data_IF_530978391162
#
_entry.id   IF_530978391162
#
_cell.length_a   1.000
_cell.length_b   1.000
_cell.length_c   1.000
_cell.angle_alpha   90.00
_cell.angle_beta   90.00
_cell.angle_gamma   90.00
#
_symmetry.space_group_name_H-M   'P 1'
#
loop_
_entity.id
_entity.type
_entity.pdbx_description
1 polymer ?
#
# COMPACT_ATOMS: atom_id res chain seq x y z
N UNK A 1 21.83 39.32 29.54
CA UNK A 1 20.44 38.83 28.25
C UNK A 1 19.91 39.66 29.37
N UNK A 2 18.70 40.13 28.88
CA UNK A 2 17.90 40.79 29.89
C UNK A 2 16.59 39.42 30.00
N UNK A 3 15.78 39.85 30.87
CA UNK A 3 15.00 38.77 31.65
C UNK A 3 13.72 38.64 30.45
N UNK A 4 13.41 39.86 30.23
CA UNK A 4 12.60 39.85 28.86
C UNK A 4 12.32 39.09 27.50
N UNK A 5 13.58 39.05 27.35
CA UNK A 5 14.41 38.54 26.35
C UNK A 5 14.01 36.75 25.97
N UNK A 6 14.47 36.52 27.10
CA UNK A 6 14.00 35.31 27.60
C UNK A 6 12.65 34.46 27.34
N UNK A 7 11.61 35.17 28.13
CA UNK A 7 10.67 35.05 27.70
C UNK A 7 10.13 34.31 26.34
N UNK A 8 10.54 35.81 25.68
CA UNK A 8 10.00 35.67 23.73
C UNK A 8 10.45 34.90 23.26
N UNK A 9 11.72 33.91 23.81
CA UNK A 9 12.20 32.54 23.36
C UNK A 9 11.60 31.47 23.67
N UNK A 10 11.07 31.21 24.71
CA UNK A 10 10.58 30.27 25.31
C UNK A 10 9.09 30.36 25.06
N UNK A 11 8.59 31.43 24.61
CA UNK A 11 7.10 31.29 24.48
C UNK A 11 7.46 31.04 22.83
N UNK A 12 8.26 31.45 22.02
CA UNK A 12 8.81 31.09 20.42
C UNK A 12 8.43 29.33 20.35
N UNK A 13 9.48 29.24 21.48
CA UNK A 13 9.87 27.63 21.16
C UNK A 13 8.76 26.96 21.43
N UNK A 14 7.73 27.45 22.33
CA UNK A 14 6.22 26.44 23.29
C UNK A 14 5.33 26.59 21.88
N UNK A 15 5.38 27.87 21.15
CA UNK A 15 4.47 27.70 20.32
C UNK A 15 5.03 27.48 18.63
N UNK A 16 6.57 27.00 18.27
CA UNK A 16 6.57 26.27 17.62
C UNK A 16 6.69 24.32 17.76
N UNK A 17 6.95 24.11 18.32
CA UNK A 17 6.58 22.63 19.50
C UNK A 17 5.17 22.19 19.53
N UNK A 18 3.91 23.48 19.94
CA UNK A 18 2.83 23.45 19.86
C UNK A 18 2.24 23.10 18.48
N UNK A 19 2.75 23.97 17.38
CA UNK A 19 2.47 23.77 16.01
C UNK A 19 3.01 21.85 15.67
N UNK A 20 3.98 21.42 15.66
CA UNK A 20 4.77 20.69 15.32
C UNK A 20 3.78 18.92 16.39
N UNK A 21 3.89 19.63 17.26
CA UNK A 21 2.33 18.12 18.30
C UNK A 21 1.18 18.13 17.85
N UNK A 22 0.18 19.68 16.96
CA UNK A 22 -0.83 19.77 16.81
C UNK A 22 -0.55 19.25 14.73
N UNK A 23 0.15 19.26 13.97
CA UNK A 23 0.64 18.64 12.79
C UNK A 23 0.84 17.00 13.15
N UNK A 24 1.25 16.59 13.87
CA UNK A 24 1.46 15.02 14.67
C UNK A 24 -0.10 14.69 15.04
N UNK A 25 -0.90 15.38 15.70
CA UNK A 25 -2.47 14.59 16.33
C UNK A 25 -3.28 15.29 15.23
N UNK A 26 -3.23 16.11 14.08
CA UNK A 26 -3.87 16.34 13.45
C UNK A 26 -3.56 15.18 11.87
N UNK A 27 -4.85 13.98 12.24
CA UNK A 27 -4.57 13.53 10.84
C UNK A 27 -4.72 14.03 9.61
N UNK A 28 -3.35 14.27 8.51
CA UNK A 28 -4.00 15.21 7.37
C UNK A 28 -4.44 14.98 6.82
N UNK A 29 -5.62 15.49 5.96
CA UNK A 29 -6.56 14.88 4.94
C UNK A 29 -6.25 14.54 4.09
N UNK A 30 -5.20 14.10 3.74
CA UNK A 30 -4.51 13.29 2.54
C UNK A 30 -4.52 11.44 3.14
N UNK A 31 -4.47 11.22 4.42
CA UNK A 31 -4.44 10.22 4.81
C UNK A 31 -5.49 9.21 4.75
N UNK A 32 -6.95 9.75 4.47
CA UNK A 32 -7.97 8.83 4.26
C UNK A 32 -8.00 9.08 2.76
N UNK A 33 -7.98 9.32 1.86
CA UNK A 33 -7.52 9.49 0.19
C UNK A 33 -6.62 8.58 -0.01
N UNK A 34 -5.55 8.40 0.91
CA UNK A 34 -4.50 7.36 0.29
C UNK A 34 -4.76 5.66 1.75
N UNK A 35 -5.51 6.01 2.64
CA UNK A 35 -5.69 4.54 3.73
C UNK A 35 -7.33 4.56 3.16
N UNK A 36 -8.31 5.07 3.05
CA UNK A 36 -9.59 5.01 2.87
C UNK A 36 -10.10 3.98 1.34
N UNK A 37 -10.75 2.87 2.20
CA UNK A 37 -11.63 2.55 1.34
C UNK A 37 -13.24 3.03 1.00
N UNK A 38 -13.20 3.20 -0.88
CA UNK A 38 -14.43 3.53 -1.02
C UNK A 38 -15.08 2.20 -2.33
N UNK A 39 -16.30 1.88 -1.99
CA UNK A 39 -16.87 0.51 -2.92
C UNK A 39 -16.74 0.82 -4.09
N UNK A 40 -16.55 2.20 -4.61
CA UNK A 40 -16.35 2.06 -6.21
C UNK A 40 -14.82 1.81 -6.33
N UNK A 41 -13.92 2.12 -5.49
CA UNK A 41 -12.56 1.34 -5.83
C UNK A 41 -12.38 0.59 -5.85
N UNK A 42 -13.19 -0.35 -4.82
CA UNK A 42 -13.17 -2.10 -4.53
C UNK A 42 -13.76 -2.33 -5.81
N UNK A 43 -14.66 -1.72 -6.41
CA UNK A 43 -15.45 -2.23 -7.76
C UNK A 43 -14.31 -2.38 -8.82
N UNK A 44 -13.82 -1.08 -8.99
CA UNK A 44 -12.78 -1.00 -10.07
C UNK A 44 -11.35 -1.92 -10.01
N UNK A 45 -10.96 -1.92 -8.53
CA UNK A 45 -10.06 -3.04 -8.17
C UNK A 45 -10.33 -3.83 -9.15
N UNK A 46 -11.68 -4.51 -8.58
CA UNK A 46 -12.37 -5.96 -8.74
C UNK A 46 -12.37 -6.46 -9.84
N UNK A 47 -12.81 -5.10 -11.05
CA UNK A 47 -12.50 -5.38 -12.22
C UNK A 47 -11.37 -5.38 -13.03
N UNK A 48 -10.41 -4.66 -12.79
CA UNK A 48 -9.14 -4.56 -13.43
C UNK A 48 -8.70 -6.59 -13.09
N UNK A 49 -8.92 -6.93 -11.69
CA UNK A 49 -8.00 -7.99 -11.25
C UNK A 49 -8.69 -8.87 -11.50
N UNK A 50 -10.04 -8.64 -12.08
CA UNK A 50 -11.12 -9.90 -12.89
C UNK A 50 -11.51 -11.06 -11.49
N UNK A 51 -12.01 -10.28 -10.68
CA UNK A 51 -11.99 -10.52 -9.02
C UNK A 51 -13.78 -11.22 -9.42
N UNK A 52 -13.98 -12.38 -9.20
CA UNK A 52 -15.25 -12.88 -9.44
C UNK A 52 -15.12 -13.93 -8.30
N UNK A 53 -16.75 -14.40 -7.71
CA UNK A 53 -16.87 -15.53 -6.96
C UNK A 53 -15.85 -17.05 -6.49
N UNK A 54 -15.10 -16.99 -5.60
CA UNK A 54 -13.86 -18.70 -6.37
C UNK A 54 -12.67 -17.77 -6.41
N UNK A 55 -12.27 -16.66 -6.71
CA UNK A 55 -10.79 -15.82 -7.11
C UNK A 55 -9.90 -15.91 -5.23
N UNK A 56 -8.54 -16.69 -5.62
CA UNK A 56 -7.70 -16.08 -5.00
C UNK A 56 -6.82 -14.67 -4.98
N UNK A 57 -6.95 -13.96 -3.84
CA UNK A 57 -6.48 -13.05 -4.13
C UNK A 57 -5.24 -12.58 -2.68
N UNK A 58 -4.19 -11.62 -3.08
CA UNK A 58 -3.36 -11.66 -2.28
C UNK A 58 -3.33 -9.68 -2.20
N UNK A 59 -3.33 -9.54 -0.89
CA UNK A 59 -3.82 -7.59 -0.49
C UNK A 59 -2.18 -7.61 -0.13
N UNK A 60 -1.66 -6.92 -0.26
CA UNK A 60 0.10 -6.56 -0.10
C UNK A 60 0.32 -5.66 0.31
N UNK A 61 0.57 -5.51 1.75
CA UNK A 61 0.81 -4.01 2.28
C UNK A 61 -0.65 -3.71 2.88
N UNK A 62 -1.42 -4.74 3.46
CA UNK A 62 -3.16 -4.39 3.51
C UNK A 62 -3.35 -3.71 4.68
N UNK A 63 -2.14 -2.91 5.53
CA UNK A 63 -2.35 -1.65 6.23
C UNK A 63 -3.55 -2.29 7.75
N UNK A 64 -4.69 -1.43 7.65
CA UNK A 64 -5.87 -1.79 8.49
C UNK A 64 -6.89 -2.48 7.86
N UNK A 65 -6.55 -3.41 7.20
CA UNK A 65 -7.16 -4.73 6.37
C UNK A 65 -8.52 -4.18 5.75
N UNK A 66 -9.01 -2.52 5.67
CA UNK A 66 -10.06 -2.35 4.73
C UNK A 66 -10.25 -2.98 3.41
N UNK A 67 -9.31 -2.50 2.50
CA UNK A 67 -9.17 -3.40 0.92
C UNK A 67 -9.43 -4.95 0.95
N UNK A 68 -8.86 -5.49 2.09
CA UNK A 68 -8.72 -7.25 2.58
C UNK A 68 -10.49 -8.03 2.76
N UNK A 69 -10.92 -7.16 3.65
CA UNK A 69 -12.25 -7.35 4.17
C UNK A 69 -13.29 -6.75 3.40
N UNK A 70 -13.05 -5.98 2.56
CA UNK A 70 -14.10 -5.83 1.15
C UNK A 70 -14.31 -6.86 0.16
N UNK A 71 -12.57 -7.37 -0.58
CA UNK A 71 -12.31 -8.30 -1.11
C UNK A 71 -12.46 -9.94 -0.80
N UNK A 72 -12.82 -10.26 0.43
CA UNK A 72 -13.10 -10.99 1.17
C UNK A 72 -14.40 -10.86 1.12
N UNK A 73 -15.68 -10.50 0.99
CA UNK A 73 -16.80 -10.17 1.05
C UNK A 73 -17.04 -10.81 -0.58
N UNK A 74 -16.33 -9.99 -1.78
CA UNK A 74 -16.47 -10.00 -2.95
C UNK A 74 -16.01 -11.65 -3.57
N UNK A 75 -15.36 -12.01 -3.01
CA UNK A 75 -14.42 -13.27 -3.70
C UNK A 75 -15.51 -14.27 -3.09
N UNK A 76 -16.61 -14.09 -1.96
CA UNK A 76 -17.39 -15.00 -1.62
C UNK A 76 -16.89 -15.94 -1.21
N UNK A 77 -17.51 -17.20 -0.30
CA UNK A 77 -16.97 -18.27 0.71
C UNK A 77 -16.02 -19.42 -0.14
N UNK A 78 -16.00 -19.32 -1.58
CA UNK A 78 -15.48 -20.25 -2.15
C UNK A 78 -13.99 -19.68 -2.84
N UNK A 79 -13.85 -18.06 -2.70
CA UNK A 79 -12.74 -17.62 -2.79
C UNK A 79 -11.85 -17.33 -1.69
N UNK A 80 -10.29 -16.87 -1.33
CA UNK A 80 -10.25 -16.42 -0.61
C UNK A 80 -8.77 -14.89 -0.41
N UNK A 81 -8.73 -14.42 0.54
CA UNK A 81 -7.74 -13.47 0.45
C UNK A 81 -6.63 -13.61 1.39
N UNK A 82 -5.77 -13.57 0.93
CA UNK A 82 -4.42 -13.70 1.65
C UNK A 82 -4.08 -11.66 2.01
N UNK A 83 -4.01 -11.52 3.26
CA UNK A 83 -3.34 -10.18 3.48
C UNK A 83 -1.97 -10.02 4.43
N UNK A 84 -1.19 -9.49 3.73
CA UNK A 84 0.09 -9.32 4.36
C UNK A 84 0.43 -8.31 4.68
N UNK A 85 1.08 -8.02 6.07
CA UNK A 85 1.76 -6.63 6.42
C UNK A 85 2.73 -7.02 7.47
N UNK A 86 3.76 -6.26 7.07
CA UNK A 86 4.91 -6.06 8.35
C UNK A 86 4.84 -5.54 9.23
N UNK A 87 3.80 -4.05 9.46
CA UNK A 87 3.70 -3.74 10.72
C UNK A 87 2.87 -4.28 12.04
N UNK A 88 3.53 -4.51 13.13
CA UNK A 88 2.76 -5.79 14.08
C UNK A 88 1.29 -5.32 14.83
N UNK A 89 1.02 -3.77 14.37
CA UNK A 89 0.22 -2.62 15.09
C UNK A 89 -0.83 -3.32 14.35
N UNK A 90 -0.57 -2.96 13.32
CA UNK A 90 -1.87 -3.16 11.95
C UNK A 90 -2.00 -4.64 11.62
N UNK A 91 -1.48 -5.47 11.87
CA UNK A 91 -1.52 -6.94 11.66
C UNK A 91 -2.24 -7.19 13.13
N UNK A 92 -1.70 -6.94 14.07
CA UNK A 92 -2.77 -7.46 15.30
C UNK A 92 -4.18 -6.52 15.31
N UNK A 93 -4.15 -5.56 14.51
CA UNK A 93 -5.54 -5.00 14.40
C UNK A 93 -6.76 -5.04 13.40
N UNK A 94 -6.27 -5.54 12.39
CA UNK A 94 -6.52 -6.76 11.20
C UNK A 94 -6.92 -7.91 12.00
N UNK A 95 -6.17 -8.90 12.15
CA UNK A 95 -6.48 -10.46 13.24
C UNK A 95 -7.54 -9.73 14.10
N UNK A 96 -7.69 -9.19 15.05
CA UNK A 96 -8.77 -8.73 15.67
C UNK A 96 -9.90 -8.50 15.08
N UNK A 97 -10.41 -7.92 13.58
CA UNK A 97 -11.19 -7.89 12.87
C UNK A 97 -11.80 -8.79 12.64
N UNK A 98 -10.98 -9.55 11.77
CA UNK A 98 -11.29 -10.71 11.31
C UNK A 98 -12.13 -11.67 11.86
N UNK A 99 -11.82 -11.86 13.27
CA UNK A 99 -11.98 -12.62 14.61
C UNK A 99 -13.37 -11.88 14.98
N UNK A 100 -13.49 -10.54 14.92
CA UNK A 100 -14.47 -10.12 15.31
C UNK A 100 -15.99 -10.43 14.39
N UNK A 101 -15.54 -9.92 13.12
CA UNK A 101 -16.30 -9.92 11.91
C UNK A 101 -16.85 -11.53 11.70
N UNK A 102 -16.23 -12.68 12.22
CA UNK A 102 -16.07 -13.73 11.93
C UNK A 102 -16.14 -14.46 10.60
N UNK A 103 -14.92 -13.57 9.59
CA UNK A 103 -15.18 -13.55 8.07
C UNK A 103 -13.74 -14.92 8.07
N UNK A 104 -13.90 -15.86 7.56
CA UNK A 104 -13.72 -17.45 7.41
C UNK A 104 -12.78 -17.44 6.33
N UNK A 105 -12.82 -16.21 5.28
CA UNK A 105 -12.43 -16.62 3.50
C UNK A 105 -11.09 -15.71 4.04
N UNK A 106 -10.77 -15.07 4.89
CA UNK A 106 -9.26 -14.31 4.88
C UNK A 106 -8.29 -14.78 5.65
N UNK A 107 -6.96 -14.51 5.43
CA UNK A 107 -6.04 -15.02 6.26
C UNK A 107 -5.14 -14.04 6.56
N UNK A 108 -4.82 -13.51 7.02
CA UNK A 108 -3.74 -12.39 7.75
C UNK A 108 -2.30 -12.71 8.00
N UNK A 109 -1.20 -12.70 7.55
CA UNK A 109 0.19 -13.04 7.48
C UNK A 109 1.27 -11.92 7.69
N UNK A 110 2.22 -12.13 8.51
CA UNK A 110 2.80 -11.19 8.16
C UNK A 110 4.00 -11.48 7.25
N UNK A 111 3.88 -10.19 6.82
CA UNK A 111 5.35 -10.28 5.88
C UNK A 111 6.86 -10.29 6.67
N UNK A 112 7.53 -10.23 5.41
CA UNK A 112 8.97 -10.22 5.81
C UNK A 112 9.98 -8.65 5.07
N UNK A 113 10.80 -8.21 5.19
CA UNK A 113 11.28 -7.08 4.55
C UNK A 113 10.98 -7.20 2.95
N UNK A 114 11.38 -8.23 2.41
CA UNK A 114 11.29 -8.55 1.16
C UNK A 114 10.72 -9.75 0.40
N UNK A 115 9.60 -10.23 1.02
CA UNK A 115 8.72 -11.69 0.86
C UNK A 115 7.78 -11.13 1.66
N UNK A 116 6.29 -11.98 1.15
CA UNK A 116 4.95 -11.53 1.47
C UNK A 116 4.67 -12.65 2.08
N UNK A 117 5.55 -14.07 2.42
CA UNK A 117 5.60 -15.31 2.99
C UNK A 117 4.10 -16.02 2.47
N UNK A 118 4.23 -15.91 1.47
CA UNK A 118 2.40 -16.90 0.39
C UNK A 118 3.00 -17.51 -0.21
N UNK A 119 2.91 -18.85 -0.11
CA UNK A 119 3.37 -20.17 -1.21
C UNK A 119 3.58 -19.83 -2.95
N UNK A 120 3.91 -20.61 -3.56
CA UNK A 120 3.96 -20.65 -4.96
C UNK A 120 2.70 -20.76 -5.21
N UNK A 121 2.12 -20.11 -6.65
CA UNK A 121 1.20 -20.26 -6.94
C UNK A 121 -0.27 -20.01 -6.61
N UNK A 122 -0.46 -19.59 -5.33
CA UNK A 122 -1.29 -19.53 -4.66
C UNK A 122 -2.86 -18.60 -4.88
N UNK A 123 -2.14 -17.47 -5.86
CA UNK A 123 -3.07 -16.64 -6.01
C UNK A 123 -3.51 -16.28 -7.84
N UNK A 124 -4.30 -15.96 -7.79
CA UNK A 124 -5.38 -15.71 -9.07
C UNK A 124 -5.19 -13.88 -9.84
N UNK A 125 -4.76 -13.03 -8.30
CA UNK A 125 -4.85 -11.67 -8.42
C UNK A 125 -4.08 -11.08 -7.24
N UNK A 126 -3.20 -10.19 -7.53
CA UNK A 126 -2.43 -9.89 -6.39
C UNK A 126 -3.11 -7.82 -6.63
N UNK A 127 -2.87 -7.34 -4.83
CA UNK A 127 -3.01 -6.02 -5.07
C UNK A 127 -2.17 -5.21 -4.30
N UNK A 128 -1.51 -4.33 -4.55
CA UNK A 128 -0.47 -3.72 -3.80
C UNK A 128 -0.56 -2.43 -4.08
N UNK A 129 -1.47 -1.52 -3.16
CA UNK A 129 -1.98 -0.34 -2.96
C UNK A 129 -1.14 0.23 -2.16
N UNK A 130 -0.50 1.65 -2.52
CA UNK A 130 0.25 2.85 -1.44
C UNK A 130 1.61 1.92 -0.57
N UNK A 131 2.02 1.00 -1.51
CA UNK A 131 2.77 -0.15 -0.41
C UNK A 131 4.31 0.15 -1.48
N UNK A 132 4.32 -0.07 -2.40
CA UNK A 132 5.34 -0.02 -3.48
C UNK A 132 6.61 0.73 -3.27
N UNK A 133 6.23 2.41 -2.77
CA UNK A 133 7.41 3.12 -2.46
C UNK A 133 7.65 2.83 -0.43
N UNK A 134 7.15 2.00 0.03
CA UNK A 134 7.88 1.57 1.08
C UNK A 134 9.12 0.95 1.37
N UNK A 135 8.93 -0.09 0.25
CA UNK A 135 9.69 -1.37 -0.08
C UNK A 135 11.04 -0.93 -1.17
N UNK A 136 11.81 -1.21 -0.18
CA UNK A 136 13.41 -1.21 -0.21
C UNK A 136 14.24 -1.94 -1.69
N UNK A 137 13.74 -3.13 -1.54
CA UNK A 137 14.37 -4.07 -2.50
C UNK A 137 13.20 -4.50 -3.54
N UNK A 138 12.94 -3.49 -4.23
CA UNK A 138 12.11 -3.55 -5.63
C UNK A 138 12.08 -5.15 -6.39
N UNK A 139 13.28 -5.68 -6.58
CA UNK A 139 13.69 -6.49 -7.22
C UNK A 139 13.51 -7.91 -6.56
N UNK A 140 13.59 -8.20 -5.51
CA UNK A 140 13.53 -9.36 -4.58
C UNK A 140 11.74 -9.29 -4.41
N UNK A 141 11.39 -7.96 -4.09
CA UNK A 141 9.48 -8.36 -4.21
C UNK A 141 9.12 -8.68 -5.09
N UNK A 142 9.16 -7.71 -6.54
CA UNK A 142 8.57 -8.41 -7.88
C UNK A 142 8.48 -10.10 -7.76
N UNK A 143 10.41 -10.32 -7.91
CA UNK A 143 10.21 -11.96 -8.07
C UNK A 143 9.37 -12.81 -6.68
N UNK A 144 9.11 -12.35 -5.98
CA UNK A 144 8.47 -12.86 -5.06
C UNK A 144 7.23 -12.68 -5.18
N UNK A 145 6.33 -11.70 -5.84
CA UNK A 145 4.83 -11.38 -6.34
C UNK A 145 4.73 -12.31 -7.68
N UNK A 146 5.73 -12.00 -8.34
CA UNK A 146 5.87 -13.41 -9.33
C UNK A 146 5.58 -14.75 -8.98
N UNK A 147 6.47 -15.57 -8.55
CA UNK A 147 6.51 -16.22 -8.07
C UNK A 147 5.04 -16.76 -7.38
N UNK A 148 4.38 -15.69 -6.80
CA UNK A 148 3.12 -16.17 -5.87
C UNK A 148 1.48 -16.37 -6.94
N UNK A 149 1.51 -15.83 -7.99
CA UNK A 149 0.75 -15.57 -8.72
C UNK A 149 1.03 -16.64 -9.91
N UNK A 150 -0.64 -16.87 -10.32
CA UNK A 150 -0.39 -18.32 -11.28
C UNK A 150 0.28 -17.69 -12.75
N UNK A 151 0.10 -18.87 -13.41
CA UNK A 151 0.20 -17.96 -14.78
C UNK A 151 -0.87 -17.70 -15.55
N UNK A 152 -1.19 -16.78 -16.04
CA UNK A 152 -2.43 -16.02 -16.61
C UNK A 152 -2.70 -14.97 -15.53
N UNK A 153 -2.71 -14.57 -14.39
CA UNK A 153 -3.45 -13.60 -13.54
C UNK A 153 -2.64 -12.65 -13.25
N UNK A 154 -3.18 -12.04 -12.77
CA UNK A 154 -2.97 -10.19 -12.53
C UNK A 154 -2.19 -9.74 -11.41
N UNK A 155 -1.93 -8.79 -11.78
CA UNK A 155 -1.01 -7.72 -10.58
C UNK A 155 -1.49 -6.22 -10.53
N UNK A 156 -1.94 -5.70 -9.41
CA UNK A 156 -2.22 -4.54 -9.84
C UNK A 156 -1.88 -3.65 -8.65
N UNK A 157 -0.67 -2.57 -9.19
CA UNK A 157 -0.19 -1.91 -8.86
C UNK A 157 -0.69 0.22 -8.68
N UNK A 158 -0.98 -0.04 -7.21
CA UNK A 158 -1.80 1.61 -7.28
C UNK A 158 -0.58 2.33 -6.59
N UNK A 159 0.04 3.42 -7.18
CA UNK A 159 0.92 4.41 -6.00
C UNK A 159 0.90 5.71 -6.82
N UNK A 160 1.69 6.64 -6.43
CA UNK A 160 1.59 7.91 -6.78
C UNK A 160 3.35 8.33 -6.39
N UNK A 161 3.46 9.63 -7.81
CA UNK A 161 4.79 9.73 -8.06
C UNK A 161 5.32 10.93 -6.55
N UNK A 162 6.60 10.72 -6.55
CA UNK A 162 7.38 11.44 -5.39
C UNK A 162 6.65 12.97 -6.31
N UNK A 163 6.35 13.63 -4.52
CA UNK A 163 6.49 15.38 -4.78
C UNK A 163 5.24 15.54 -3.49
N UNK A 164 5.42 16.40 -3.78
CA UNK A 164 3.94 17.36 -2.36
C UNK A 164 5.67 18.47 -1.29
N UNK A 165 5.31 19.19 -0.72
CA UNK A 165 5.73 20.05 0.47
C UNK A 165 7.06 18.72 1.24
N UNK A 166 6.57 17.61 1.75
CA UNK A 166 7.13 16.55 2.02
C UNK A 166 8.50 16.12 1.56
N UNK A 167 8.23 15.83 0.24
CA UNK A 167 9.80 16.46 -0.69
C UNK A 167 10.70 17.27 -0.86
N UNK A 168 10.00 18.59 -0.58
CA UNK A 168 10.29 19.73 -1.20
C UNK A 168 11.44 20.08 0.20
N UNK A 169 10.91 19.46 1.43
CA UNK A 169 11.62 19.63 2.63
C UNK A 169 12.57 18.55 3.10
N UNK A 170 12.52 17.68 2.25
CA UNK A 170 13.44 16.72 2.51
C UNK A 170 13.09 15.32 3.65
N UNK A 171 11.82 15.62 4.08
CA UNK A 171 11.18 14.44 4.78
C UNK A 171 10.26 13.55 3.72
N UNK A 172 11.18 12.53 3.63
CA UNK A 172 10.66 11.51 2.72
C UNK A 172 11.57 10.19 2.21
N UNK A 173 12.65 10.03 2.43
CA UNK A 173 13.47 10.14 1.72
C UNK A 173 13.38 8.56 1.66
N UNK A 174 13.33 8.03 0.51
CA UNK A 174 13.37 6.44 -0.13
C UNK A 174 15.18 6.69 0.47
N UNK A 175 15.44 4.96 0.47
CA UNK A 175 17.14 4.67 0.43
C UNK A 175 17.90 4.78 -0.56
N UNK A 176 17.48 5.13 -1.73
CA UNK A 176 17.94 5.76 -3.10
C UNK A 176 17.71 7.32 -2.76
N UNK A 177 18.66 8.77 -2.93
CA UNK A 177 18.69 10.10 -2.80
C UNK A 177 17.97 10.34 -3.51
N UNK A 178 17.64 9.70 -4.82
CA UNK A 178 17.00 10.52 -5.67
C UNK A 178 15.29 9.97 -6.19
N UNK A 179 14.66 9.27 -5.23
CA UNK A 179 13.74 8.99 -5.24
C UNK A 179 12.33 9.63 -4.30
N UNK A 180 12.69 10.13 -3.18
CA UNK A 180 11.79 10.97 -2.45
C UNK A 180 10.84 10.06 -2.36
N UNK A 181 9.27 10.18 -1.45
CA UNK A 181 8.59 9.43 -0.88
C UNK A 181 7.17 9.41 -2.07
N UNK A 182 7.11 8.66 -2.58
CA UNK A 182 6.74 8.06 -4.04
C UNK A 182 7.13 7.20 -5.08
N UNK A 183 6.59 6.63 -5.74
CA UNK A 183 7.10 5.73 -6.97
C UNK A 183 6.98 6.33 -8.12
N UNK A 184 8.15 6.75 -8.99
CA UNK A 184 8.36 7.47 -10.20
C UNK A 184 7.37 6.01 -11.57
N UNK A 185 5.91 6.44 -11.78
CA UNK A 185 5.53 5.45 -12.74
C UNK A 185 6.46 4.97 -13.59
N UNK A 186 7.32 5.32 -14.49
CA UNK A 186 8.15 4.44 -15.13
C UNK A 186 9.27 3.82 -15.15
N UNK A 187 9.48 4.30 -13.36
CA UNK A 187 10.32 2.96 -12.79
C UNK A 187 9.36 1.82 -12.47
N UNK A 188 8.00 2.04 -11.72
CA UNK A 188 7.60 0.92 -11.39
C UNK A 188 7.15 -0.14 -13.04
N UNK A 189 7.06 0.54 -13.90
CA UNK A 189 6.95 -0.76 -15.13
C UNK A 189 8.04 -1.38 -15.44
N UNK A 190 9.17 -0.52 -15.70
CA UNK A 190 10.51 -0.92 -16.38
C UNK A 190 10.70 -2.29 -14.76
N UNK A 191 10.83 -1.80 -13.59
CA UNK A 191 11.14 -2.93 -12.84
C UNK A 191 10.42 -4.20 -12.67
N UNK A 192 8.93 -4.09 -12.58
CA UNK A 192 7.37 -5.02 -12.47
C UNK A 192 8.32 -6.32 -13.64
N UNK A 193 8.56 -5.37 -15.11
CA UNK A 193 8.56 -5.92 -16.59
C UNK A 193 10.21 -6.65 -16.57
N UNK A 194 10.53 -5.83 -15.61
CA UNK A 194 12.00 -7.07 -15.26
C UNK A 194 12.15 -8.12 -14.46
N UNK A 195 10.69 -8.37 -13.79
CA UNK A 195 10.73 -9.53 -13.05
C UNK A 195 9.68 -10.57 -13.52
N UNK A 196 9.72 -10.45 -15.02
CA UNK A 196 8.95 -11.32 -15.88
C UNK A 196 7.39 -10.83 -16.14
N UNK A 197 6.86 -9.75 -15.54
CA UNK A 197 5.32 -9.51 -15.90
C UNK A 197 5.15 -8.78 -17.25
N UNK A 198 3.98 -8.77 -17.72
CA UNK A 198 3.94 -8.02 -18.58
C UNK A 198 3.06 -6.91 -18.59
N UNK A 199 3.43 -5.65 -19.36
CA UNK A 199 2.14 -4.47 -18.76
C UNK A 199 0.82 -4.74 -19.73
N UNK A 200 -0.27 -4.87 -18.61
CA UNK A 200 -1.44 -4.96 -19.56
C UNK A 200 -1.84 -3.84 -19.62
N UNK A 201 -2.10 -2.96 -18.72
CA UNK A 201 -2.78 -1.56 -18.83
C UNK A 201 -2.25 -0.55 -18.15
N UNK A 202 -2.22 0.66 -18.19
CA UNK A 202 -1.47 1.44 -17.80
C UNK A 202 0.03 2.28 -17.97
N UNK A 203 0.55 3.07 -17.53
CA UNK A 203 -0.15 3.70 -16.01
C UNK A 203 -1.19 5.01 -16.37
N UNK A 204 -2.29 4.45 -15.74
CA UNK A 204 -3.35 5.67 -15.66
C UNK A 204 -3.87 6.25 -14.12
N UNK A 205 -4.16 8.01 -14.67
CA UNK A 205 -4.43 8.15 -13.23
C UNK A 205 -5.97 7.34 -12.37
N UNK A 206 -5.93 7.16 -11.08
CA UNK A 206 -6.43 6.38 -10.22
C UNK A 206 -7.47 6.83 -9.57
N UNK A 207 -6.89 7.47 -8.71
CA UNK A 207 -8.17 8.55 -7.47
C UNK A 207 -7.00 9.65 -6.53
N UNK A 208 -7.12 10.68 -6.92
CA UNK A 208 -6.56 12.04 -6.54
C UNK A 208 -5.02 11.82 -7.18
N UNK A 209 -3.93 12.16 -6.52
CA UNK A 209 -2.78 12.02 -7.18
C UNK A 209 -2.38 10.52 -7.21
N UNK A 210 -3.01 9.52 -6.84
CA UNK A 210 -2.54 8.20 -7.35
C UNK A 210 -2.61 7.61 -9.03
N UNK A 211 -1.50 7.03 -9.31
CA UNK A 211 -2.15 5.90 -10.46
C UNK A 211 -2.27 4.67 -10.26
N UNK A 212 -2.44 3.59 -11.39
CA UNK A 212 -2.45 2.48 -11.36
C UNK A 212 -2.41 1.90 -12.50
N UNK A 213 -0.93 0.58 -12.77
CA UNK A 213 -0.55 -0.15 -13.48
C UNK A 213 -1.41 -1.51 -13.40
N UNK A 214 -1.82 -2.44 -14.53
CA UNK A 214 -1.72 -3.71 -14.31
C UNK A 214 -1.09 -4.60 -15.49
N UNK A 215 -0.50 -5.36 -14.52
CA UNK A 215 0.19 -6.05 -15.21
C UNK A 215 -0.32 -8.06 -15.26
N UNK A 216 0.00 -8.78 -16.54
CA UNK A 216 -0.36 -9.94 -16.25
C UNK A 216 1.19 -11.06 -15.95
N UNK A 217 1.04 -11.95 -15.44
CA UNK A 217 2.21 -13.00 -15.51
C UNK A 217 1.70 -13.98 -16.64
N UNK A 218 2.68 -14.00 -17.41
CA UNK A 218 2.59 -14.59 -18.74
C UNK A 218 2.65 -16.47 -18.26
#
# INVERSE_FOLDING_TARGET
>A
MTRRLRRWVIIGLLAAVGVVVAIAAARPPYLPVIHGTDDAEVARIAAWLRIEPGTRVADIGAGDGAFALALARRVGPQGHVYATEIDERLLAGMQRAVKQERVENLTVIKAGVSRTNLPDGCCDAVLSRAVYHHLSDHAAINADLFRLLRPGSRLLMIDFEPGGIMNWIGIGHSAEPDRGHGTLKAAMVKEVTAAGFQLARGPVSWRGRTYAVLFTRP
#
